data_IF_491294795920
#
_entry.id   IF_491294795920
#
_cell.length_a   1.000
_cell.length_b   1.000
_cell.length_c   1.000
_cell.angle_alpha   90.00
_cell.angle_beta   90.00
_cell.angle_gamma   90.00
#
_symmetry.space_group_name_H-M   'P 1'
#
loop_
_entity.id
_entity.type
_entity.pdbx_description
1 polymer ?
#
# COMPACT_ATOMS: atom_id res chain seq x y z
N UNK A 1 11.83 -15.40 13.44
CA UNK A 1 10.19 -15.03 13.58
C UNK A 1 10.04 -14.09 14.92
N UNK A 2 10.29 -14.24 15.96
CA UNK A 2 10.25 -13.31 17.34
C UNK A 2 11.14 -12.24 17.70
N UNK A 3 12.38 -12.40 16.87
CA UNK A 3 13.32 -11.04 16.83
C UNK A 3 13.13 -10.40 15.59
N UNK A 4 12.42 -10.32 14.49
CA UNK A 4 12.18 -9.60 13.21
C UNK A 4 10.61 -8.65 13.78
N UNK A 5 9.78 -9.60 14.09
CA UNK A 5 8.67 -9.09 15.00
C UNK A 5 9.24 -8.05 15.95
N UNK A 6 10.34 -7.89 16.29
CA UNK A 6 10.54 -7.47 18.23
C UNK A 6 11.55 -5.96 17.29
N UNK A 7 12.28 -5.79 16.08
CA UNK A 7 13.12 -5.39 15.74
C UNK A 7 11.88 -4.39 14.96
N UNK A 8 11.12 -4.79 14.25
CA UNK A 8 10.01 -4.16 13.98
C UNK A 8 9.48 -3.25 14.68
N UNK A 9 8.98 -3.94 15.70
CA UNK A 9 7.69 -2.85 17.02
C UNK A 9 8.88 -2.14 17.76
N UNK A 10 10.25 -1.97 17.90
CA UNK A 10 10.89 -1.63 17.55
C UNK A 10 11.27 0.02 17.54
N UNK A 11 11.41 -0.50 15.89
CA UNK A 11 11.77 1.12 15.45
C UNK A 11 11.02 1.33 14.16
N UNK A 12 9.66 0.97 14.08
CA UNK A 12 8.39 1.27 13.47
C UNK A 12 8.06 2.69 13.23
N UNK A 13 7.98 2.74 14.59
CA UNK A 13 7.82 4.87 14.72
C UNK A 13 8.75 5.61 13.71
N UNK A 14 10.05 4.79 13.42
CA UNK A 14 10.99 5.57 12.90
C UNK A 14 10.88 5.57 11.39
N UNK A 15 10.36 5.17 10.85
CA UNK A 15 9.74 4.25 9.42
C UNK A 15 8.66 5.26 9.04
N UNK A 16 9.44 6.04 7.53
CA UNK A 16 8.08 7.19 7.16
C UNK A 16 8.44 7.28 6.21
N UNK A 17 7.50 7.65 5.06
CA UNK A 17 7.63 7.93 3.58
C UNK A 17 7.91 9.71 3.57
N UNK A 18 8.92 9.14 2.98
CA UNK A 18 9.88 10.57 2.72
C UNK A 18 9.09 11.12 1.35
N UNK A 19 8.09 11.00 0.49
CA UNK A 19 7.81 11.50 -1.28
C UNK A 19 7.03 9.90 -1.00
N UNK A 20 6.31 10.75 -2.27
CA UNK A 20 5.38 9.60 -3.06
C UNK A 20 5.34 10.52 -3.93
N UNK A 21 5.82 10.11 -5.49
CA UNK A 21 5.43 10.73 -6.91
C UNK A 21 4.35 9.39 -7.91
N UNK A 22 3.82 9.96 -8.36
CA UNK A 22 2.51 9.33 -9.54
C UNK A 22 2.78 10.01 -10.23
N UNK A 23 2.00 9.67 -11.79
CA UNK A 23 2.10 9.87 -12.71
C UNK A 23 0.06 10.65 -12.71
N UNK A 24 -0.13 10.90 -11.84
CA UNK A 24 -1.64 10.62 -11.70
C UNK A 24 -1.85 12.48 -11.63
N UNK A 25 -2.45 12.65 -13.52
CA UNK A 25 -2.53 13.94 -13.82
C UNK A 25 -3.83 14.44 -13.31
N UNK A 26 -4.76 13.99 -12.37
CA UNK A 26 -5.95 14.77 -12.25
C UNK A 26 -7.10 13.36 -11.07
N UNK A 27 -7.94 14.00 -10.22
CA UNK A 27 -8.06 13.72 -9.17
C UNK A 27 -9.29 12.74 -9.08
N UNK A 28 -9.56 12.34 -11.08
CA UNK A 28 -10.52 11.76 -11.19
C UNK A 28 -9.27 10.35 -12.01
N UNK A 29 -9.28 9.30 -11.31
CA UNK A 29 -8.70 8.11 -12.18
C UNK A 29 -9.33 7.52 -13.21
N UNK A 30 -8.94 7.55 -14.25
CA UNK A 30 -9.35 7.00 -15.66
C UNK A 30 -9.41 5.74 -15.85
N UNK A 31 -10.21 4.63 -16.09
CA UNK A 31 -9.92 3.45 -17.02
C UNK A 31 -9.46 3.00 -17.45
N UNK A 32 -8.22 2.09 -17.97
CA UNK A 32 -7.60 1.79 -19.20
C UNK A 32 -6.39 2.39 -19.35
N UNK A 33 -5.92 3.47 -18.25
CA UNK A 33 -4.35 4.26 -17.78
C UNK A 33 -3.54 3.32 -16.77
N UNK A 34 -2.49 3.56 -17.46
CA UNK A 34 -0.77 2.85 -16.11
C UNK A 34 -0.59 4.01 -15.21
N UNK A 35 -0.73 3.61 -13.81
CA UNK A 35 -0.58 4.15 -12.46
C UNK A 35 1.21 4.18 -12.56
N UNK A 36 2.17 5.25 -13.12
CA UNK A 36 3.15 4.69 -12.44
C UNK A 36 3.57 5.37 -11.10
N UNK A 37 3.86 4.49 -10.04
CA UNK A 37 4.27 4.85 -8.86
C UNK A 37 5.50 4.83 -8.03
N UNK A 38 6.22 6.42 -7.63
CA UNK A 38 7.59 5.77 -6.64
C UNK A 38 7.41 6.33 -5.43
N UNK A 39 7.64 5.27 -4.74
CA UNK A 39 7.61 5.92 -3.08
C UNK A 39 9.28 5.73 -2.58
N UNK A 40 9.22 6.73 -2.28
CA UNK A 40 10.70 6.60 -1.09
C UNK A 40 10.39 6.69 -0.02
N UNK A 41 10.93 5.35 1.08
CA UNK A 41 10.82 5.37 2.35
C UNK A 41 12.07 5.40 3.52
N UNK A 42 12.30 5.87 3.99
CA UNK A 42 13.20 6.35 5.10
C UNK A 42 12.88 4.97 5.96
N UNK A 43 13.57 3.94 5.75
CA UNK A 43 13.46 2.53 6.64
C UNK A 43 14.57 2.65 8.21
N UNK A 44 15.17 4.18 8.32
CA UNK A 44 15.93 4.21 9.49
C UNK A 44 17.51 2.87 9.51
N UNK A 45 17.39 2.10 10.11
CA UNK A 45 18.00 0.70 10.29
C UNK A 45 16.96 -0.47 10.08
N UNK A 46 16.20 -0.48 9.20
CA UNK A 46 15.07 -1.48 8.83
C UNK A 46 15.45 -2.40 7.90
N UNK A 47 15.91 -3.77 7.57
CA UNK A 47 16.56 -4.25 6.43
C UNK A 47 14.99 -3.91 5.54
N UNK A 48 15.00 -3.73 4.07
CA UNK A 48 13.97 -3.51 3.36
C UNK A 48 13.41 -4.80 2.85
N UNK A 49 14.30 -6.05 3.30
CA UNK A 49 13.36 -7.47 3.13
C UNK A 49 12.45 -7.33 3.90
N UNK A 50 12.40 -6.49 5.16
CA UNK A 50 11.61 -6.76 6.23
C UNK A 50 10.14 -5.96 6.14
N UNK A 51 10.75 -5.20 4.99
CA UNK A 51 9.45 -4.04 4.98
C UNK A 51 8.91 -4.47 3.25
N UNK A 52 7.56 -4.04 3.44
CA UNK A 52 6.74 -4.23 1.52
C UNK A 52 5.89 -2.74 1.96
N UNK A 53 6.44 -1.75 0.33
CA UNK A 53 5.43 -0.62 0.64
C UNK A 53 4.10 -1.46 -0.74
N UNK A 54 2.96 -1.05 -0.41
CA UNK A 54 1.78 -1.98 -0.86
C UNK A 54 0.88 -0.72 -1.35
N UNK A 55 0.40 -1.04 -2.37
CA UNK A 55 -0.44 -0.24 -3.16
C UNK A 55 -1.93 -1.24 -3.10
N UNK A 56 -2.84 -0.36 -2.21
CA UNK A 56 -4.20 -0.95 -1.91
C UNK A 56 -5.28 -0.10 -2.74
N UNK A 57 -6.40 -0.81 -3.93
CA UNK A 57 -6.91 -0.26 -4.47
C UNK A 57 -8.41 -0.99 -4.07
N UNK A 58 -9.48 -0.02 -3.43
CA UNK A 58 -10.66 0.08 -2.95
C UNK A 58 -11.65 -0.03 -4.41
N UNK A 59 -12.05 -1.07 -4.48
CA UNK A 59 -13.45 -0.92 -5.39
C UNK A 59 -14.72 -1.55 -4.95
N UNK A 60 -15.80 -0.43 -5.11
CA UNK A 60 -16.64 -0.49 -5.31
C UNK A 60 -18.04 -0.61 -6.19
N UNK A 61 -18.63 -1.91 -6.54
CA UNK A 61 -19.77 -1.79 -7.49
C UNK A 61 -20.86 -1.67 -7.19
N UNK A 62 -21.75 -0.21 -7.92
CA UNK A 62 -22.49 0.16 -7.98
C UNK A 62 -23.72 -0.16 -8.42
N UNK A 63 -23.81 -1.41 -8.73
CA UNK A 63 -24.68 -2.43 -9.74
C UNK A 63 -25.80 -3.30 -8.54
N UNK A 64 -25.19 -3.75 -7.07
CA UNK A 64 -26.21 -3.88 -6.59
C UNK A 64 -27.29 -2.58 -5.76
N UNK A 65 -27.27 -1.56 -6.38
CA UNK A 65 -28.69 -0.80 -5.74
C UNK A 65 -30.11 -1.55 -5.82
N UNK A 66 -30.39 -2.70 -6.59
CA UNK A 66 -31.75 -2.81 -7.01
C UNK A 66 -32.16 -4.01 -6.24
N UNK A 67 -31.42 -5.00 -5.08
CA UNK A 67 -31.83 -5.75 -4.62
C UNK A 67 -31.37 -6.22 -3.40
N UNK A 68 -30.64 -5.15 -2.42
CA UNK A 68 -30.65 -5.40 -1.08
C UNK A 68 -31.43 -4.51 -0.42
N UNK A 69 -32.38 -4.03 -0.25
CA UNK A 69 -33.43 -3.92 1.38
C UNK A 69 -32.34 -4.62 2.52
N UNK A 70 -31.55 -3.38 3.51
CA UNK A 70 -30.89 -3.89 4.43
C UNK A 70 -29.55 -4.81 4.46
N UNK A 71 -28.24 -4.05 3.59
CA UNK A 71 -27.04 -5.06 3.93
C UNK A 71 -25.67 -3.95 3.37
N UNK A 72 -24.69 -4.10 3.94
CA UNK A 72 -23.58 -4.10 3.99
C UNK A 72 -22.82 -3.83 2.30
N UNK A 73 -22.71 -2.53 2.22
CA UNK A 73 -21.63 -2.46 1.02
C UNK A 73 -20.17 -2.93 1.20
N UNK A 74 -20.42 -3.84 0.13
CA UNK A 74 -19.31 -4.73 -0.21
C UNK A 74 -18.12 -4.79 -0.86
N UNK A 75 -17.20 -3.95 0.09
CA UNK A 75 -16.04 -3.07 -0.83
C UNK A 75 -15.34 -4.50 -1.02
N UNK A 76 -14.55 -4.19 -2.06
CA UNK A 76 -13.31 -5.30 -2.75
C UNK A 76 -12.46 -4.43 -2.44
N UNK A 77 -10.91 -5.03 -1.95
CA UNK A 77 -9.80 -4.67 -1.58
C UNK A 77 -8.87 -5.62 -3.02
N UNK A 78 -8.08 -5.59 -3.82
CA UNK A 78 -7.01 -5.40 -3.93
C UNK A 78 -4.97 -4.81 -3.61
N UNK A 79 -5.04 -5.59 -3.63
CA UNK A 79 -3.34 -5.31 -3.00
C UNK A 79 -2.17 -5.63 -3.83
N UNK A 80 -1.55 -4.76 -4.43
CA UNK A 80 -0.10 -4.74 -5.24
C UNK A 80 1.11 -4.16 -4.16
N UNK A 81 2.60 -5.44 -4.38
CA UNK A 81 3.44 -5.19 -3.75
C UNK A 81 4.12 -4.06 -4.53
N UNK A 82 5.15 -3.37 -4.13
CA UNK A 82 6.16 -2.29 -4.88
C UNK A 82 7.24 -3.03 -4.97
N UNK A 83 8.06 -2.80 -6.50
CA UNK A 83 9.38 -3.43 -6.61
C UNK A 83 10.06 -2.85 -5.98
N UNK A 84 11.16 -3.67 -5.08
CA UNK A 84 12.44 -2.83 -4.38
C UNK A 84 13.50 -2.12 -5.84
N UNK A 85 13.42 -1.06 -5.70
CA UNK A 85 15.15 -0.32 -7.03
C UNK A 85 16.34 0.17 -6.51
N UNK A 86 16.36 0.14 -5.00
CA UNK A 86 17.75 0.37 -3.92
C UNK A 86 17.41 1.34 -2.98
N UNK A 87 18.61 1.37 -2.21
CA UNK A 87 18.82 2.05 -1.05
C UNK A 87 19.95 3.08 -1.07
N UNK A 88 20.05 4.48 -1.03
CA UNK A 88 21.02 5.19 -0.24
C UNK A 88 21.08 6.01 0.69
N UNK A 89 21.91 5.52 1.52
CA UNK A 89 21.66 5.63 3.29
C UNK A 89 20.44 5.01 3.78
N UNK A 90 19.41 5.33 4.09
CA UNK A 90 18.32 4.63 5.11
C UNK A 90 17.19 4.74 4.47
N UNK A 91 17.07 5.79 3.37
CA UNK A 91 16.17 6.01 2.07
C UNK A 91 15.92 4.87 1.21
N UNK A 92 15.32 4.20 1.10
CA UNK A 92 14.58 3.19 0.02
C UNK A 92 13.81 3.68 -0.76
N UNK A 93 13.98 2.87 -2.10
CA UNK A 93 12.89 3.74 -3.74
C UNK A 93 12.57 2.44 -3.69
N UNK A 94 10.74 2.34 -3.95
CA UNK A 94 10.15 1.52 -3.87
C UNK A 94 9.27 2.24 -5.31
N UNK A 95 8.79 1.14 -6.39
CA UNK A 95 8.06 1.70 -7.71
C UNK A 95 7.49 0.70 -7.81
N UNK A 96 5.56 1.18 -8.33
CA UNK A 96 5.02 0.22 -8.78
C UNK A 96 4.46 0.79 -10.39
N UNK A 97 4.13 -0.03 -11.24
CA UNK A 97 3.32 0.24 -12.61
C UNK A 97 2.35 -0.80 -12.61
N UNK A 98 0.86 0.06 -12.14
CA UNK A 98 -0.18 -0.23 -11.88
C UNK A 98 -1.30 0.18 -13.74
N UNK A 99 -2.30 -0.73 -14.00
CA UNK A 99 -2.89 -0.76 -14.46
C UNK A 99 -4.49 -0.99 -14.02
N UNK A 100 -4.67 0.10 -14.36
CA UNK A 100 -6.63 0.59 -13.84
C UNK A 100 -7.75 0.09 -14.83
N UNK A 101 -8.16 -1.60 -14.04
CA UNK A 101 -9.11 -2.50 -14.65
C UNK A 101 -10.11 -2.27 -14.39
N UNK A 102 -11.23 -1.62 -15.25
CA UNK A 102 -12.93 -1.85 -14.78
C UNK A 102 -13.67 -1.05 -14.12
N UNK A 103 -14.66 -0.95 -14.27
CA UNK A 103 -15.30 0.01 -13.21
C UNK A 103 -15.63 -0.29 -12.43
N UNK A 104 -16.01 0.58 -11.13
CA UNK A 104 -15.70 0.79 -9.60
C UNK A 104 -14.46 0.66 -8.84
N UNK A 105 -13.21 1.25 -9.34
CA UNK A 105 -12.15 1.64 -8.52
C UNK A 105 -12.78 3.04 -8.00
N UNK A 106 -12.80 3.02 -6.61
CA UNK A 106 -13.10 3.94 -5.76
C UNK A 106 -11.78 4.78 -5.22
N UNK A 107 -10.99 4.51 -4.93
CA UNK A 107 -10.10 4.72 -4.03
C UNK A 107 -8.98 4.16 -4.11
N UNK A 108 -7.56 4.34 -4.23
CA UNK A 108 -6.38 4.17 -4.32
C UNK A 108 -5.73 5.01 -3.02
N UNK A 109 -4.98 3.81 -2.18
CA UNK A 109 -3.92 3.95 -0.62
C UNK A 109 -2.62 3.69 -0.81
N UNK A 110 -1.27 4.19 -0.52
CA UNK A 110 -0.62 3.56 -0.08
C UNK A 110 -0.10 3.09 1.33
N UNK A 111 0.65 2.17 1.68
CA UNK A 111 0.92 1.80 2.89
C UNK A 111 2.00 1.12 2.92
N UNK A 112 2.94 0.96 4.22
CA UNK A 112 4.19 0.41 4.80
C UNK A 112 3.49 -0.56 5.51
N UNK A 113 4.09 -1.95 5.09
CA UNK A 113 3.63 -3.03 6.50
C UNK A 113 4.82 -3.92 6.50
N UNK A 114 4.90 -4.79 7.25
CA UNK A 114 5.85 -6.23 7.40
C UNK A 114 5.49 -6.81 6.33
N UNK A 115 6.90 -7.55 5.59
CA UNK A 115 6.83 -8.48 4.50
C UNK A 115 6.90 -9.57 4.68
N UNK A 116 6.29 -10.01 5.82
CA UNK A 116 5.87 -11.53 6.14
C UNK A 116 4.35 -11.25 6.83
N UNK A 117 3.62 -11.80 6.32
CA UNK A 117 2.43 -11.87 6.69
C UNK A 117 1.53 -12.83 7.95
N UNK A 118 2.77 -13.45 8.65
CA UNK A 118 2.82 -13.84 9.91
C UNK A 118 2.59 -12.76 10.80
N UNK A 119 3.65 -12.07 10.83
CA UNK A 119 3.96 -10.53 11.37
C UNK A 119 2.65 -9.92 11.20
N UNK A 120 2.29 -9.43 10.00
CA UNK A 120 1.72 -8.77 9.87
C UNK A 120 0.11 -8.64 10.46
N UNK A 121 -0.38 -9.88 10.20
CA UNK A 121 -1.23 -10.37 11.37
C UNK A 121 -1.98 -10.53 12.21
N UNK A 122 -0.22 -10.69 13.21
CA UNK A 122 0.13 -10.83 14.30
C UNK A 122 -0.08 -9.52 15.07
N UNK A 123 0.52 -8.47 14.40
CA UNK A 123 0.24 -7.03 14.80
C UNK A 123 0.06 -5.56 13.45
N UNK A 124 -1.35 -5.72 13.70
CA UNK A 124 -1.90 -4.90 12.69
C UNK A 124 -1.80 -3.19 13.27
N UNK A 125 -0.96 -2.92 13.92
CA UNK A 125 -0.47 -1.39 14.32
C UNK A 125 0.82 -1.35 13.92
N UNK A 126 1.67 -2.57 12.98
CA UNK A 126 2.83 -2.42 12.29
C UNK A 126 2.01 -1.90 10.86
N UNK A 127 1.13 -1.30 10.44
CA UNK A 127 0.11 -0.81 8.98
C UNK A 127 0.03 0.49 9.44
N UNK A 128 1.36 1.20 8.16
CA UNK A 128 1.36 3.09 8.20
C UNK A 128 0.82 3.42 7.28
N UNK A 129 -0.09 4.15 6.71
CA UNK A 129 -0.83 4.60 5.33
C UNK A 129 0.24 5.59 5.39
N UNK A 130 -0.16 6.42 4.20
CA UNK A 130 0.67 7.18 3.33
C UNK A 130 -0.63 8.07 3.13
N UNK A 131 -0.69 9.28 3.75
CA UNK A 131 -1.70 10.23 3.29
C UNK A 131 -2.75 10.43 2.28
#
# INVERSE_FOLDING_TARGET
MARIARLLKENWHKLNFVRVYDNILSEELFEETFVEIIAEVDLGSIPPEFISVELVCIKGFDEDISLASDGEKAFHFSIYPFEFLGMEGSVAKYFLKYYIVGHGLRKIAIRLVPANDLIRRSYPELIKWYK
#
